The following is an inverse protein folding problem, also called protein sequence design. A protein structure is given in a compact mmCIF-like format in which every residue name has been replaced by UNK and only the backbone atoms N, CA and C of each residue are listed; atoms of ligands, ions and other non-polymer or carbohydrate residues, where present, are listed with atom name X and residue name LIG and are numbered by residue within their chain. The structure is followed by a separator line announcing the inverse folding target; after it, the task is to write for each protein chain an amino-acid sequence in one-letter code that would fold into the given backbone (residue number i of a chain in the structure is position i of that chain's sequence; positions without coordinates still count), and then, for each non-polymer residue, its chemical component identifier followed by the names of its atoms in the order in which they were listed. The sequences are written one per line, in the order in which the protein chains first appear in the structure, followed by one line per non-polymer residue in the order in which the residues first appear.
data_IF_021792322689
#
_entry.id   IF_021792322689
#
_cell.length_a   1.000
_cell.length_b   1.000
_cell.length_c   1.000
_cell.angle_alpha   90.00
_cell.angle_beta   90.00
_cell.angle_gamma   90.00
#
_symmetry.space_group_name_H-M   'P 1'
#
loop_
_entity.id
_entity.type
_entity.pdbx_description
1 polymer ?
#
# COMPACT_ATOMS: atom_id res chain seq x y z
N UNK A 1 -19.96 -6.59 -6.51
CA UNK A 1 -20.88 -6.88 -5.88
C UNK A 1 -21.04 -5.13 -5.50
N UNK A 2 -22.24 -4.05 -4.97
CA UNK A 2 -22.38 -3.14 -4.69
C UNK A 2 -23.21 -3.11 -3.51
N UNK A 3 -22.51 -2.06 -2.45
CA UNK A 3 -23.73 -2.21 -1.62
C UNK A 3 -24.02 -3.30 -0.92
N UNK A 4 -23.69 -4.28 -1.10
CA UNK A 4 -23.53 -6.01 -0.50
C UNK A 4 -24.26 -6.81 -1.42
N UNK A 5 -25.09 -5.96 -2.65
CA UNK A 5 -25.60 -7.00 -3.84
C UNK A 5 -25.28 -7.32 -4.24
N UNK A 6 -25.21 -8.65 -5.11
CA UNK A 6 -24.42 -9.11 -6.27
C UNK A 6 -25.40 -8.64 -7.47
N UNK A 7 -24.06 -7.89 -8.48
CA UNK A 7 -24.53 -6.87 -9.47
C UNK A 7 -24.21 -7.60 -10.99
N UNK A 8 -23.16 -8.41 -10.85
CA UNK A 8 -23.10 -9.69 -11.98
C UNK A 8 -22.13 -10.64 -11.77
N UNK A 9 -22.54 -11.51 -12.20
CA UNK A 9 -21.43 -12.69 -12.21
C UNK A 9 -21.72 -13.75 -13.32
N UNK A 10 -20.72 -14.05 -13.52
CA UNK A 10 -20.58 -14.63 -15.28
C UNK A 10 -18.70 -15.16 -14.81
N UNK A 11 -18.29 -15.87 -16.13
CA UNK A 11 -16.74 -15.87 -16.08
C UNK A 11 -15.91 -15.02 -16.35
N UNK A 12 -14.31 -15.25 -15.60
CA UNK A 12 -13.83 -13.52 -15.72
C UNK A 12 -13.66 -13.51 -17.12
N UNK A 13 -13.64 -13.89 -18.05
CA UNK A 13 -13.32 -13.33 -19.65
C UNK A 13 -14.84 -12.81 -20.22
N UNK A 14 -15.56 -13.59 -19.56
CA UNK A 14 -17.00 -12.42 -19.93
C UNK A 14 -17.24 -11.29 -19.26
N UNK A 15 -16.99 -11.28 -17.60
CA UNK A 15 -17.26 -9.81 -17.39
C UNK A 15 -15.90 -9.01 -17.88
N UNK A 16 -14.61 -9.36 -18.56
CA UNK A 16 -13.94 -8.48 -18.74
C UNK A 16 -14.17 -8.26 -20.03
N UNK A 17 -14.38 -9.05 -21.48
CA UNK A 17 -14.73 -9.06 -22.33
C UNK A 17 -15.96 -7.93 -22.78
N UNK A 18 -17.30 -7.75 -22.23
CA UNK A 18 -18.56 -8.25 -22.31
C UNK A 18 -19.62 -8.25 -21.22
N UNK A 19 -18.95 -7.41 -20.30
CA UNK A 19 -19.76 -6.63 -18.90
C UNK A 19 -21.18 -6.07 -19.08
N UNK A 20 -21.87 -6.49 -18.89
CA UNK A 20 -23.29 -5.94 -18.73
C UNK A 20 -23.63 -4.70 -18.27
N UNK A 21 -23.19 -5.14 -16.57
CA UNK A 21 -23.72 -4.23 -15.75
C UNK A 21 -22.57 -2.59 -15.98
N UNK A 22 -23.67 -1.46 -15.84
CA UNK A 22 -23.09 -0.07 -16.20
C UNK A 22 -21.84 -0.25 -15.37
N UNK A 23 -22.49 -0.65 -13.70
CA UNK A 23 -21.41 -0.39 -12.76
C UNK A 23 -19.71 -1.36 -12.99
N UNK A 24 -20.02 -1.90 -13.45
CA UNK A 24 -18.97 -3.24 -13.54
C UNK A 24 -18.08 -3.04 -14.97
N UNK A 25 -18.73 -1.99 -15.66
CA UNK A 25 -18.41 -1.25 -17.03
C UNK A 25 -17.38 -0.09 -16.05
N UNK A 26 -18.18 0.32 -15.80
CA UNK A 26 -17.22 1.47 -14.65
C UNK A 26 -16.15 0.93 -13.67
N UNK A 27 -16.19 0.24 -13.12
CA UNK A 27 -14.82 -0.64 -12.40
C UNK A 27 -13.89 -0.94 -13.21
N UNK A 28 -14.03 -1.52 -14.78
CA UNK A 28 -12.97 -1.97 -15.00
C UNK A 28 -12.27 -0.78 -16.11
N UNK A 29 -12.97 0.09 -15.99
CA UNK A 29 -12.52 1.60 -16.97
C UNK A 29 -11.84 2.48 -15.59
N UNK A 30 -12.15 2.07 -14.44
CA UNK A 30 -11.61 3.22 -13.19
C UNK A 30 -10.23 3.47 -13.27
N UNK A 31 -9.13 3.26 -14.30
CA UNK A 31 -7.99 3.56 -14.23
C UNK A 31 -7.60 4.40 -13.81
N UNK A 32 -6.58 4.67 -12.76
CA UNK A 32 -6.03 6.17 -12.42
C UNK A 32 -5.37 6.87 -13.25
N UNK A 33 -6.05 8.38 -14.08
CA UNK A 33 -5.33 9.14 -14.91
C UNK A 33 -3.83 8.98 -13.87
N UNK A 34 -2.76 9.01 -14.76
CA UNK A 34 -1.48 9.25 -14.53
C UNK A 34 -1.08 10.93 -14.58
N UNK A 35 -1.65 11.59 -13.38
CA UNK A 35 -1.40 12.96 -12.96
C UNK A 35 0.20 13.32 -13.67
N UNK A 36 0.68 13.67 -14.68
CA UNK A 36 2.44 13.89 -15.04
C UNK A 36 2.07 15.53 -14.66
N UNK A 37 2.90 15.59 -13.51
CA UNK A 37 3.09 17.21 -12.98
C UNK A 37 4.59 17.37 -13.38
N UNK A 38 4.87 18.51 -14.51
CA UNK A 38 6.04 19.34 -14.70
C UNK A 38 7.00 19.73 -13.83
N UNK A 39 7.37 18.81 -12.74
CA UNK A 39 7.79 19.50 -11.33
C UNK A 39 9.27 19.25 -11.42
N UNK A 40 9.87 20.60 -11.15
CA UNK A 40 11.29 20.72 -11.54
C UNK A 40 11.96 19.10 -10.78
N UNK A 41 13.19 18.73 -11.84
CA UNK A 41 13.69 17.11 -10.94
C UNK A 41 14.24 17.22 -9.78
N UNK A 42 14.67 18.26 -9.08
CA UNK A 42 15.68 19.00 -8.08
C UNK A 42 15.17 19.51 -6.84
N UNK A 43 13.63 19.29 -6.88
CA UNK A 43 13.13 20.48 -5.80
C UNK A 43 12.72 19.16 -4.56
N UNK A 44 14.09 18.93 -3.76
CA UNK A 44 13.80 17.98 -2.67
C UNK A 44 12.82 18.77 -1.76
N UNK A 45 11.73 18.25 -1.24
CA UNK A 45 10.67 18.52 -0.42
C UNK A 45 10.77 18.09 0.75
N UNK A 46 11.29 16.34 0.70
CA UNK A 46 11.39 15.69 2.17
C UNK A 46 12.29 14.51 2.32
N UNK A 47 13.38 15.19 2.79
CA UNK A 47 14.53 13.51 3.31
C UNK A 47 14.30 12.98 4.52
N UNK A 48 14.34 11.95 4.56
CA UNK A 48 14.36 11.15 5.72
C UNK A 48 15.63 10.21 5.90
N UNK A 49 16.20 10.05 6.41
CA UNK A 49 17.87 9.23 6.91
C UNK A 49 17.53 8.48 8.07
N UNK A 50 17.58 7.38 7.85
CA UNK A 50 17.94 6.41 8.38
C UNK A 50 16.88 6.36 9.46
N UNK A 51 15.51 5.89 8.47
CA UNK A 51 14.10 5.58 9.42
C UNK A 51 14.30 4.13 9.97
N UNK A 52 13.81 4.23 10.99
CA UNK A 52 13.54 2.97 12.60
C UNK A 52 12.36 2.77 13.04
N UNK A 53 11.80 1.64 12.89
CA UNK A 53 10.10 1.69 13.54
C UNK A 53 10.82 0.18 14.52
N UNK A 54 10.31 0.20 15.81
CA UNK A 54 10.58 -1.22 16.46
C UNK A 54 9.35 -1.17 17.40
N UNK A 55 8.45 -2.44 17.71
CA UNK A 55 7.67 -2.78 18.10
C UNK A 55 7.94 -3.96 19.56
N UNK A 56 7.71 -3.56 20.66
CA UNK A 56 7.95 -4.32 21.55
C UNK A 56 6.93 -5.36 21.63
N UNK A 57 7.82 -6.87 21.40
CA UNK A 57 6.67 -8.15 21.20
C UNK A 57 6.45 -8.91 22.14
N UNK A 58 7.65 -8.97 23.13
CA UNK A 58 7.68 -9.44 24.90
C UNK A 58 8.24 -8.47 25.58
N UNK A 59 7.70 -8.04 26.70
CA UNK A 59 8.27 -7.12 27.70
C UNK A 59 8.71 -8.43 28.95
N UNK A 60 9.92 -7.30 29.21
CA UNK A 60 10.63 -8.35 30.52
C UNK A 60 11.12 -7.27 31.46
N UNK A 61 11.37 -7.65 32.59
CA UNK A 61 11.76 -6.68 33.97
C UNK A 61 13.02 -6.36 33.76
N UNK A 62 13.87 -7.25 33.31
CA UNK A 62 15.41 -7.06 32.29
C UNK A 62 15.37 -6.53 31.05
N UNK A 63 15.81 -5.28 31.08
CA UNK A 63 15.88 -4.72 29.76
C UNK A 63 16.68 -5.51 28.13
N UNK A 64 18.08 -5.93 28.59
CA UNK A 64 18.31 -7.12 27.91
C UNK A 64 17.39 -8.80 27.52
N UNK A 65 16.04 -8.64 28.31
CA UNK A 65 15.48 -9.69 28.06
C UNK A 65 14.11 -9.29 26.74
N UNK A 66 14.15 -7.74 27.29
CA UNK A 66 12.95 -7.75 25.90
C UNK A 66 13.03 -8.28 25.22
N UNK A 67 12.38 -8.47 23.47
CA UNK A 67 12.48 -8.94 22.75
C UNK A 67 11.69 -7.55 21.90
N UNK A 68 11.82 -7.40 20.56
CA UNK A 68 11.34 -6.19 19.70
C UNK A 68 11.48 -6.49 18.10
N UNK A 69 10.12 -6.53 17.86
CA UNK A 69 10.10 -6.60 16.42
C UNK A 69 10.48 -5.68 15.66
N UNK A 70 11.28 -5.64 14.93
CA UNK A 70 11.98 -4.03 13.59
C UNK A 70 10.87 -4.37 12.40
N UNK A 71 9.77 -3.26 12.69
CA UNK A 71 9.03 -3.02 11.56
C UNK A 71 10.07 -2.08 9.79
N UNK A 72 10.74 -1.08 10.37
CA UNK A 72 11.61 -0.68 9.80
C UNK A 72 12.76 -0.72 10.13
N UNK A 73 14.09 -0.93 9.47
CA UNK A 73 15.24 -0.98 9.42
C UNK A 73 16.30 -0.29 8.48
N UNK A 74 16.85 0.94 8.72
CA UNK A 74 17.08 2.03 8.27
C UNK A 74 17.19 2.31 7.14
N UNK A 75 15.87 2.61 7.27
CA UNK A 75 15.32 3.13 5.36
C UNK A 75 15.40 4.95 5.25
N UNK A 76 15.96 5.16 4.07
CA UNK A 76 16.15 6.59 3.55
C UNK A 76 15.18 6.67 2.52
N UNK A 77 14.66 7.84 2.90
CA UNK A 77 13.14 8.49 2.14
C UNK A 77 13.81 9.56 1.28
N UNK A 78 13.61 10.10 -0.08
CA UNK A 78 13.33 11.44 -0.71
C UNK A 78 12.34 11.46 -1.17
N UNK A 79 11.88 12.54 -1.25
CA UNK A 79 10.09 12.69 -1.80
C UNK A 79 10.81 14.50 -2.61
N UNK A 80 10.51 14.07 -3.56
CA UNK A 80 10.86 15.30 -4.57
C UNK A 80 9.02 16.30 -4.34
N UNK A 81 9.09 17.55 -4.91
CA UNK A 81 7.76 18.00 -5.54
C UNK A 81 7.48 16.93 -6.75
N UNK A 82 6.00 17.27 -6.56
CA UNK A 82 5.08 16.21 -7.80
C UNK A 82 4.99 14.63 -7.53
N UNK A 83 6.35 14.40 -6.51
CA UNK A 83 5.92 12.64 -6.63
C UNK A 83 4.84 12.38 -5.59
N UNK A 84 4.68 11.50 -5.67
CA UNK A 84 3.67 10.50 -4.68
C UNK A 84 4.29 8.86 -3.73
N UNK A 85 4.45 9.10 -2.62
CA UNK A 85 5.26 7.82 -1.80
C UNK A 85 3.84 7.30 -1.55
N UNK A 86 3.35 6.01 -1.93
CA UNK A 86 2.28 5.15 -1.80
C UNK A 86 3.10 4.32 -0.37
N UNK A 87 2.77 4.18 0.72
CA UNK A 87 3.00 2.92 1.89
C UNK A 87 2.25 1.63 1.74
N UNK A 88 2.99 0.35 0.89
CA UNK A 88 1.68 -1.12 0.87
C UNK A 88 2.67 -2.09 2.12
N UNK A 89 1.70 -2.25 2.76
CA UNK A 89 1.69 -3.62 3.67
C UNK A 89 1.18 -4.60 3.54
N UNK A 90 1.75 -5.69 3.19
CA UNK A 90 0.78 -7.25 3.19
C UNK A 90 0.85 -7.69 4.57
N UNK A 91 -0.71 -8.24 5.42
CA UNK A 91 -0.55 -8.81 5.97
C UNK A 91 0.10 -9.93 6.38
N UNK A 92 1.46 -10.45 6.31
CA UNK A 92 1.76 -11.88 6.14
C UNK A 92 1.58 -12.51 7.34
N UNK A 93 0.30 -13.55 7.11
CA UNK A 93 0.22 -14.65 8.39
C UNK A 93 1.36 -15.47 8.30
N UNK A 94 2.34 -14.59 9.50
CA UNK A 94 3.00 -15.61 10.12
C UNK A 94 2.72 -16.16 10.77
N UNK A 95 3.07 -17.24 10.61
CA UNK A 95 2.34 -18.94 11.20
C UNK A 95 4.05 -19.07 12.07
N UNK A 96 3.86 -18.25 13.51
CA UNK A 96 4.80 -18.75 14.37
C UNK A 96 4.60 -20.56 15.11
N UNK A 97 5.63 -21.40 14.43
CA UNK A 97 5.39 -22.61 15.62
C UNK A 97 6.83 -22.64 15.83
#
# INVERSE_FOLDING_TARGET
MKDGIEIEYKSTEDIFNNPKHQYTKELINSKPVKLLRNAPLDDELLKINNLHCKYLTKNSFFESNKKYFNALKNIDITLNQGETIGIVGSQDQEKQH
#
